data_IF_697778639183
#
_entry.id   IF_697778639183
#
_cell.length_a   1.000
_cell.length_b   1.000
_cell.length_c   1.000
_cell.angle_alpha   90.00
_cell.angle_beta   90.00
_cell.angle_gamma   90.00
#
_symmetry.space_group_name_H-M   'P 1'
#
loop_
_entity.id
_entity.type
_entity.pdbx_description
1 polymer ?
#
# COMPACT_ATOMS: atom_id res chain seq x y z
N UNK A 1 20.28 -77.34 -14.04
CA UNK A 1 19.96 -77.33 -12.64
C UNK A 1 20.58 -76.85 -11.75
N UNK A 2 20.31 -75.77 -10.81
CA UNK A 2 20.65 -74.44 -10.27
C UNK A 2 19.40 -74.27 -9.26
N UNK A 3 19.93 -74.27 -7.81
CA UNK A 3 19.28 -73.93 -6.55
C UNK A 3 17.88 -73.25 -7.07
N UNK A 4 16.66 -73.47 -6.56
CA UNK A 4 15.79 -72.32 -6.67
C UNK A 4 15.55 -72.13 -4.56
N UNK A 5 16.10 -70.96 -4.22
CA UNK A 5 15.63 -70.38 -3.02
C UNK A 5 14.01 -70.31 -3.04
N UNK A 6 13.72 -71.46 -1.94
CA UNK A 6 12.55 -71.20 -1.53
C UNK A 6 12.39 -70.35 -0.61
N UNK A 7 12.07 -69.05 -0.25
CA UNK A 7 11.55 -68.79 0.38
C UNK A 7 11.01 -69.12 2.16
N UNK A 8 11.49 -68.92 3.29
CA UNK A 8 10.88 -69.37 4.24
C UNK A 8 9.61 -68.41 4.66
N UNK A 9 8.71 -69.80 5.14
CA UNK A 9 7.49 -68.72 5.05
C UNK A 9 7.49 -67.81 6.76
N UNK A 10 7.43 -66.80 6.66
CA UNK A 10 7.57 -65.75 7.72
C UNK A 10 6.28 -66.11 8.43
N UNK A 11 6.33 -66.96 9.79
CA UNK A 11 5.81 -67.10 10.29
C UNK A 11 5.17 -65.51 11.26
N UNK A 12 4.16 -64.89 10.89
CA UNK A 12 3.89 -64.19 11.42
C UNK A 12 3.07 -64.37 12.74
N UNK A 13 3.67 -64.27 13.53
CA UNK A 13 3.78 -64.38 15.43
C UNK A 13 2.87 -63.95 15.85
N UNK A 14 1.15 -64.38 15.99
CA UNK A 14 0.25 -63.45 16.34
C UNK A 14 0.62 -62.32 17.84
N UNK A 15 0.28 -61.34 17.47
CA UNK A 15 0.07 -59.95 18.41
C UNK A 15 -0.05 -60.44 20.03
N UNK A 16 0.80 -61.16 20.76
CA UNK A 16 0.49 -61.55 21.94
C UNK A 16 -0.60 -60.66 22.91
N UNK A 17 -1.46 -60.99 23.45
CA UNK A 17 -2.02 -60.33 24.62
C UNK A 17 -0.86 -59.13 25.38
N UNK A 18 0.31 -59.89 26.10
CA UNK A 18 0.82 -59.30 26.57
C UNK A 18 1.34 -57.95 26.11
N UNK A 19 2.30 -58.38 24.84
CA UNK A 19 2.73 -57.12 23.98
C UNK A 19 1.87 -55.83 23.89
N UNK A 20 0.72 -56.44 23.65
CA UNK A 20 -0.51 -55.15 23.65
C UNK A 20 -0.47 -54.35 24.95
N UNK A 21 -0.84 -55.43 26.59
CA UNK A 21 -1.11 -54.81 27.44
C UNK A 21 0.35 -53.71 28.31
N UNK A 22 1.54 -54.11 27.09
CA UNK A 22 2.91 -53.52 27.60
C UNK A 22 2.81 -52.20 26.99
N UNK A 23 2.12 -52.26 25.67
CA UNK A 23 2.01 -51.11 24.52
C UNK A 23 1.18 -50.32 24.97
N UNK A 24 -0.11 -50.79 25.90
CA UNK A 24 -0.81 -49.65 26.20
C UNK A 24 -0.14 -49.41 27.89
N UNK A 25 -0.22 -50.05 28.52
CA UNK A 25 0.70 -49.44 29.63
C UNK A 25 1.74 -48.16 29.55
N UNK A 26 2.48 -49.05 28.49
CA UNK A 26 3.48 -47.59 27.74
C UNK A 26 3.18 -46.38 27.44
N UNK A 27 2.25 -46.16 26.53
CA UNK A 27 1.38 -45.15 26.32
C UNK A 27 0.49 -44.38 27.20
N UNK A 28 -0.08 -45.24 28.36
CA UNK A 28 -0.94 -44.43 29.82
C UNK A 28 -0.05 -43.97 30.20
N UNK A 29 1.49 -44.34 30.66
CA UNK A 29 2.44 -44.12 31.39
C UNK A 29 2.85 -42.27 30.60
N UNK A 30 2.83 -42.68 28.96
CA UNK A 30 3.74 -41.37 28.56
C UNK A 30 2.90 -40.44 28.58
N UNK A 31 1.42 -41.09 28.43
CA UNK A 31 0.07 -39.69 28.76
C UNK A 31 0.38 -38.70 30.04
N UNK A 32 0.23 -39.75 31.19
CA UNK A 32 0.24 -38.71 32.62
C UNK A 32 1.81 -38.00 32.84
N UNK A 33 2.79 -38.65 32.17
CA UNK A 33 4.47 -38.24 32.22
C UNK A 33 4.15 -36.44 31.49
N UNK A 34 3.60 -36.66 30.42
CA UNK A 34 3.12 -35.33 29.54
C UNK A 34 2.30 -34.34 30.62
N UNK A 35 0.96 -35.14 30.78
CA UNK A 35 0.02 -34.22 31.18
C UNK A 35 0.91 -33.29 32.99
N UNK A 36 1.87 -34.40 33.95
CA UNK A 36 2.50 -33.79 35.14
C UNK A 36 3.61 -33.20 34.80
N UNK A 37 4.41 -33.02 33.07
CA UNK A 37 4.77 -31.79 32.95
C UNK A 37 4.20 -30.89 32.46
N UNK A 38 3.04 -30.63 31.33
CA UNK A 38 2.02 -29.61 31.50
C UNK A 38 1.90 -28.92 32.71
N UNK A 39 1.60 -29.60 33.83
CA UNK A 39 1.08 -29.00 35.24
C UNK A 39 2.29 -28.34 36.33
N UNK A 40 3.96 -28.30 35.47
CA UNK A 40 4.46 -27.52 35.89
C UNK A 40 4.04 -26.01 35.42
N UNK A 41 4.68 -24.96 36.41
CA UNK A 41 4.41 -23.67 36.44
C UNK A 41 4.90 -23.16 34.88
N UNK A 42 6.27 -23.24 34.92
CA UNK A 42 6.73 -23.39 33.73
C UNK A 42 6.50 -23.13 32.14
N UNK A 43 6.04 -24.39 32.24
CA UNK A 43 4.91 -24.68 30.42
C UNK A 43 3.88 -24.22 30.78
N UNK A 44 3.10 -24.15 31.87
CA UNK A 44 1.97 -22.95 31.50
C UNK A 44 2.37 -21.74 31.17
N UNK A 45 3.77 -21.35 31.94
CA UNK A 45 4.09 -19.72 31.71
C UNK A 45 4.76 -19.96 29.94
N UNK A 46 5.62 -20.93 29.47
CA UNK A 46 5.61 -20.56 28.13
C UNK A 46 4.42 -20.97 27.50
N UNK A 47 3.02 -21.50 27.43
CA UNK A 47 1.77 -22.10 27.04
C UNK A 47 1.55 -20.62 26.39
N UNK A 48 1.36 -19.50 27.82
CA UNK A 48 0.77 -18.49 28.18
C UNK A 48 1.73 -17.20 26.94
N UNK A 49 3.38 -17.50 27.07
CA UNK A 49 3.45 -16.06 26.01
C UNK A 49 3.42 -16.71 24.82
N UNK A 50 3.10 -18.15 23.90
CA UNK A 50 3.23 -18.40 22.83
C UNK A 50 1.35 -17.77 22.60
N UNK A 51 0.71 -18.49 23.17
CA UNK A 51 -0.68 -17.52 22.94
C UNK A 51 -0.96 -15.85 22.92
N UNK A 52 0.05 -15.27 23.72
CA UNK A 52 0.40 -13.41 23.59
C UNK A 52 1.08 -13.62 22.32
N UNK A 53 2.16 -14.34 22.11
CA UNK A 53 2.34 -13.76 20.76
C UNK A 53 1.73 -14.23 19.85
N UNK A 54 0.83 -15.18 19.75
CA UNK A 54 -0.44 -15.90 18.30
C UNK A 54 -1.36 -14.28 18.20
N UNK A 55 -1.92 -13.55 19.75
CA UNK A 55 -2.29 -12.82 19.65
C UNK A 55 -1.99 -11.61 19.37
N UNK A 56 -0.60 -10.98 19.56
CA UNK A 56 0.08 -9.98 18.92
C UNK A 56 0.58 -10.01 17.63
N UNK A 57 0.77 -11.44 17.04
CA UNK A 57 0.73 -11.53 15.55
C UNK A 57 -0.73 -11.04 14.86
N UNK A 58 -1.80 -11.57 15.29
CA UNK A 58 -2.88 -11.88 14.82
C UNK A 58 -3.26 -9.87 14.57
N UNK A 59 -3.20 -9.33 15.98
CA UNK A 59 -3.50 -7.73 15.99
C UNK A 59 -1.98 -6.90 15.03
N UNK A 60 -1.43 -7.65 14.92
CA UNK A 60 -0.34 -6.70 13.86
C UNK A 60 -0.90 -7.16 12.61
N UNK A 61 -1.46 -8.16 12.11
CA UNK A 61 -2.33 -8.51 10.40
C UNK A 61 -3.42 -7.73 10.14
N UNK A 62 -4.19 -7.79 11.55
CA UNK A 62 -5.60 -6.59 11.36
C UNK A 62 -5.12 -5.35 11.35
N UNK A 63 -4.19 -4.60 12.21
CA UNK A 63 -3.90 -3.32 12.37
C UNK A 63 -3.52 -3.07 10.70
N UNK A 64 -2.32 -4.10 10.37
CA UNK A 64 -2.19 -3.77 8.64
C UNK A 64 -3.34 -3.72 7.34
N UNK A 65 -4.34 -4.66 7.98
CA UNK A 65 -5.27 -4.70 6.97
C UNK A 65 -6.46 -3.36 7.10
N UNK A 66 -6.43 -2.48 8.18
CA UNK A 66 -7.57 -1.49 8.41
C UNK A 66 -6.38 -0.35 7.85
N UNK A 67 -5.34 -0.43 8.39
CA UNK A 67 -4.42 0.42 7.55
C UNK A 67 -3.78 0.86 5.87
N UNK A 68 -4.12 -0.18 5.56
CA UNK A 68 -4.37 -0.41 3.77
C UNK A 68 -6.10 0.04 3.23
N UNK A 69 -6.73 -0.66 4.16
CA UNK A 69 -8.08 0.28 3.52
C UNK A 69 -8.58 1.75 3.82
N UNK A 70 -8.05 2.25 5.05
CA UNK A 70 -7.45 4.08 5.19
C UNK A 70 -6.90 4.53 4.19
N UNK A 71 -5.74 3.69 3.54
CA UNK A 71 -4.79 4.39 2.49
C UNK A 71 -5.41 4.27 1.85
N UNK A 72 -6.25 2.76 0.92
CA UNK A 72 -6.76 3.11 -0.16
C UNK A 72 -7.72 4.06 -0.39
N UNK A 73 -8.53 4.60 0.59
CA UNK A 73 -9.58 5.62 0.61
C UNK A 73 -8.97 7.06 0.47
N UNK A 74 -7.81 7.30 1.27
CA UNK A 74 -6.84 8.38 1.44
C UNK A 74 -6.64 8.56 -0.26
N UNK A 75 -6.40 7.20 -1.19
CA UNK A 75 -5.21 7.23 -2.31
C UNK A 75 -6.65 8.04 -3.45
N UNK A 76 -7.48 7.28 -2.98
CA UNK A 76 -8.82 7.52 -3.84
C UNK A 76 -9.23 8.90 -4.02
N UNK A 77 -9.09 9.66 -2.34
CA UNK A 77 -9.24 11.30 -2.54
C UNK A 77 -8.46 11.77 -3.43
N UNK A 78 -6.86 11.60 -2.94
CA UNK A 78 -5.66 12.25 -3.54
C UNK A 78 -5.76 12.40 -4.87
N UNK A 79 -6.24 11.01 -5.71
CA UNK A 79 -6.53 11.02 -7.51
C UNK A 79 -7.53 11.58 -7.69
N UNK A 80 -8.65 11.84 -6.85
CA UNK A 80 -9.55 13.15 -7.54
C UNK A 80 -8.93 14.94 -7.64
N UNK A 81 -8.04 14.75 -6.20
CA UNK A 81 -7.57 16.11 -6.29
C UNK A 81 -7.01 16.53 -7.59
N UNK A 82 -5.91 15.60 -7.56
CA UNK A 82 -4.83 15.64 -8.81
C UNK A 82 -5.15 15.72 -9.75
N UNK A 83 -6.66 14.61 -10.48
CA UNK A 83 -7.33 15.02 -11.26
C UNK A 83 -8.19 16.72 -11.62
N UNK A 84 -8.10 16.91 -10.82
CA UNK A 84 -9.33 18.24 -10.42
C UNK A 84 -7.72 19.31 -10.53
N UNK A 85 -6.94 19.56 -10.20
CA UNK A 85 -5.37 20.16 -10.47
C UNK A 85 -4.82 20.20 -11.73
N UNK A 86 -5.10 18.97 -12.05
CA UNK A 86 -4.92 18.79 -13.80
C UNK A 86 -5.29 19.87 -14.73
N UNK A 87 -6.91 19.56 -14.33
CA UNK A 87 -8.33 20.52 -15.27
C UNK A 87 -7.91 21.76 -15.12
N UNK A 88 -7.64 21.89 -14.04
CA UNK A 88 -7.35 23.76 -13.53
C UNK A 88 -6.26 24.07 -14.05
N UNK A 89 -4.83 23.45 -14.13
CA UNK A 89 -3.86 23.90 -14.54
C UNK A 89 -4.38 24.16 -16.17
N UNK A 90 -4.93 23.32 -16.93
CA UNK A 90 -5.26 23.29 -18.43
C UNK A 90 -5.81 24.56 -18.73
N UNK A 91 -7.37 24.57 -17.91
CA UNK A 91 -8.07 25.88 -17.99
C UNK A 91 -7.23 27.00 -17.76
N UNK A 92 -6.34 27.27 -16.52
CA UNK A 92 -5.30 28.06 -16.25
C UNK A 92 -4.65 28.79 -17.97
N UNK A 93 -4.10 27.49 -18.81
CA UNK A 93 -3.22 27.78 -19.74
C UNK A 93 -4.31 28.30 -20.93
N UNK A 94 -5.57 27.87 -21.23
CA UNK A 94 -6.31 28.30 -22.03
C UNK A 94 -6.67 29.62 -21.75
N UNK A 95 -6.93 30.16 -20.47
CA UNK A 95 -7.34 31.31 -20.50
C UNK A 95 -6.05 32.40 -20.38
N UNK A 96 -5.21 31.90 -19.95
CA UNK A 96 -3.52 32.59 -20.56
C UNK A 96 -3.57 32.89 -21.63
N UNK A 97 -3.88 31.81 -22.91
CA UNK A 97 -3.77 32.03 -23.89
C UNK A 97 -5.12 32.99 -24.73
N UNK A 98 -5.69 32.81 -24.10
CA UNK A 98 -7.10 33.92 -24.36
C UNK A 98 -7.08 35.14 -24.02
N UNK A 99 -6.38 35.67 -22.90
CA UNK A 99 -6.06 36.81 -22.56
C UNK A 99 -4.80 37.65 -22.73
N UNK A 100 -4.02 36.69 -23.72
CA UNK A 100 -2.64 37.73 -24.29
C UNK A 100 -3.03 38.10 -25.27
N UNK A 101 -3.85 38.05 -26.20
CA UNK A 101 -4.24 38.07 -27.27
C UNK A 101 -5.54 38.65 -28.11
N UNK A 102 -6.76 37.31 -27.47
CA UNK A 102 -8.04 37.67 -28.61
C UNK A 102 -8.75 38.87 -28.18
N UNK A 103 -9.36 39.10 -27.03
CA UNK A 103 -10.42 39.48 -26.21
C UNK A 103 -10.83 41.90 -26.71
N UNK A 104 -8.99 41.91 -25.92
CA UNK A 104 -9.34 43.31 -25.67
C UNK A 104 -8.72 43.70 -27.08
N UNK A 105 -7.93 43.52 -28.00
CA UNK A 105 -7.33 43.61 -29.63
C UNK A 105 -8.39 43.49 -30.12
N UNK A 106 -9.65 42.72 -30.25
CA UNK A 106 -10.37 42.58 -31.23
C UNK A 106 -11.40 43.13 -30.87
N UNK A 107 -12.27 43.29 -29.75
CA UNK A 107 -12.78 45.08 -29.07
C UNK A 107 -12.69 46.41 -29.47
N UNK A 108 -10.95 45.92 -29.16
CA UNK A 108 -10.91 47.84 -29.31
C UNK A 108 -10.81 48.08 -31.11
N UNK A 109 -10.37 47.55 -31.93
CA UNK A 109 -10.32 47.28 -33.32
C UNK A 109 -11.73 47.01 -34.33
N UNK A 110 -12.61 46.20 -33.55
CA UNK A 110 -14.25 46.01 -34.07
C UNK A 110 -14.62 47.98 -33.39
N UNK A 111 -14.95 48.18 -31.83
CA UNK A 111 -15.70 48.94 -31.58
C UNK A 111 -15.09 50.43 -31.15
N UNK A 112 -13.83 50.67 -31.95
CA UNK A 112 -13.28 52.17 -31.61
C UNK A 112 -12.11 52.23 -32.83
N UNK A 113 -12.40 51.03 -33.95
CA UNK A 113 -11.72 50.99 -35.29
C UNK A 113 -10.10 51.41 -35.11
N UNK A 114 -9.49 51.24 -33.73
CA UNK A 114 -8.33 51.27 -33.84
C UNK A 114 -7.19 49.67 -34.33
N UNK A 115 -6.00 50.88 -35.03
CA UNK A 115 -5.38 50.19 -35.87
C UNK A 115 -4.32 50.13 -35.42
N UNK A 116 -2.74 49.24 -35.17
CA UNK A 116 -1.77 48.96 -35.06
C UNK A 116 -1.21 50.06 -35.70
N UNK A 117 -0.46 51.43 -35.31
CA UNK A 117 0.18 52.35 -35.97
C UNK A 117 1.60 51.90 -36.06
N UNK A 118 1.96 52.21 -37.45
CA UNK A 118 2.77 52.10 -38.20
C UNK A 118 4.22 52.87 -37.54
N UNK A 119 5.44 52.32 -38.55
CA UNK A 119 6.95 53.39 -37.83
C UNK A 119 6.59 54.88 -38.04
N UNK A 120 6.30 54.77 -38.85
CA UNK A 120 5.94 56.38 -38.97
C UNK A 120 5.09 57.18 -38.03
N UNK A 121 4.13 56.87 -37.26
CA UNK A 121 2.92 57.42 -36.90
C UNK A 121 3.56 57.61 -35.34
N UNK A 122 4.63 57.15 -34.77
CA UNK A 122 5.34 57.13 -33.40
C UNK A 122 6.14 58.43 -33.36
N UNK A 123 5.67 59.09 -32.35
CA UNK A 123 6.32 60.52 -31.95
C UNK A 123 6.66 60.32 -30.47
N UNK A 124 8.06 60.61 -30.64
CA UNK A 124 8.68 60.38 -29.66
C UNK A 124 8.76 61.61 -28.39
N UNK A 125 8.48 62.14 -27.52
CA UNK A 125 8.14 63.41 -27.21
C UNK A 125 9.33 63.61 -25.99
N UNK A 126 10.25 64.39 -26.15
CA UNK A 126 11.40 64.06 -25.46
C UNK A 126 10.44 64.86 -23.75
N UNK A 127 10.98 64.65 -22.86
CA UNK A 127 10.61 64.43 -21.39
C UNK A 127 11.68 66.38 -21.36
N UNK A 128 10.66 67.25 -21.13
CA UNK A 128 11.24 68.59 -20.98
C UNK A 128 12.41 69.12 -20.07
N UNK A 129 13.05 69.48 -20.88
CA UNK A 129 14.28 69.71 -19.64
C UNK A 129 13.99 71.34 -19.28
N UNK A 130 14.37 71.48 -17.26
CA UNK A 130 13.88 72.62 -16.83
C UNK A 130 14.44 74.22 -17.79
N UNK A 131 13.98 74.60 -18.17
CA UNK A 131 13.73 75.85 -18.74
C UNK A 131 14.49 76.89 -17.19
N UNK A 132 15.99 77.23 -17.48
CA UNK A 132 16.15 78.02 -16.38
C UNK A 132 15.41 79.32 -16.49
N UNK A 133 15.08 79.40 -15.36
CA UNK A 133 14.64 81.34 -15.17
C UNK A 133 15.35 82.34 -14.56
N UNK A 134 16.11 82.69 -15.24
CA UNK A 134 16.55 84.59 -14.81
C UNK A 134 16.60 84.69 -13.32
#
# INVERSE_FOLDING_TARGET
MGAVAIEQPTKITGISKQRVREGVATAVRLSRQVFDTTRETRVLITLGLVAVLMLSAIGVVVSAHENRELFNTLSGLQQARDGYQREWSQLLLEQSALSAHGRVEHLAAERFNMVVPGREDIVLVPLMSPVAAR
#
